data_IF_665795842043
#
_entry.id   IF_665795842043
#
_cell.length_a   1.000
_cell.length_b   1.000
_cell.length_c   1.000
_cell.angle_alpha   90.00
_cell.angle_beta   90.00
_cell.angle_gamma   90.00
#
_symmetry.space_group_name_H-M   'P 1'
#
loop_
_entity.id
_entity.type
_entity.pdbx_description
1 polymer ?
#
# COMPACT_ATOMS: atom_id res chain seq x y z
N UNK A 1 16.69 -12.56 -10.65
CA UNK A 1 16.25 -14.14 -11.32
C UNK A 1 14.83 -13.33 -12.05
N UNK A 2 14.72 -13.41 -13.27
CA UNK A 2 13.43 -13.07 -14.29
C UNK A 2 12.61 -14.33 -14.52
N UNK A 3 11.73 -14.71 -13.73
CA UNK A 3 10.31 -15.02 -13.16
C UNK A 3 9.33 -14.29 -14.06
N UNK A 4 8.84 -14.53 -15.30
CA UNK A 4 8.87 -14.06 -16.48
C UNK A 4 7.28 -13.42 -16.42
N UNK A 5 6.64 -12.80 -15.30
CA UNK A 5 5.54 -12.67 -14.34
C UNK A 5 5.47 -11.01 -14.15
N UNK A 6 6.94 -10.74 -13.98
CA UNK A 6 7.36 -8.85 -13.55
C UNK A 6 7.87 -8.39 -14.33
N UNK A 7 8.02 -7.02 -14.86
CA UNK A 7 8.64 -6.06 -14.83
C UNK A 7 10.36 -5.99 -14.02
N UNK A 8 11.16 -5.60 -14.83
CA UNK A 8 12.47 -5.45 -14.18
C UNK A 8 12.18 -4.20 -13.05
N UNK A 9 11.03 -3.28 -12.96
CA UNK A 9 11.11 -1.91 -12.17
C UNK A 9 10.26 -2.65 -10.85
N UNK A 10 9.29 -3.58 -11.34
CA UNK A 10 8.85 -4.32 -10.46
C UNK A 10 9.73 -5.25 -9.32
N UNK A 11 10.44 -6.02 -9.91
CA UNK A 11 11.98 -7.14 -9.78
C UNK A 11 13.06 -6.04 -8.87
N UNK A 12 13.00 -5.29 -9.36
CA UNK A 12 14.23 -4.13 -8.51
C UNK A 12 13.18 -3.34 -7.09
N UNK A 13 12.08 -2.89 -7.76
CA UNK A 13 11.62 -2.34 -6.59
C UNK A 13 11.35 -3.50 -5.06
N UNK A 14 10.86 -4.86 -5.95
CA UNK A 14 10.32 -6.04 -4.42
C UNK A 14 12.08 -6.47 -3.91
N UNK A 15 12.77 -6.28 -4.85
CA UNK A 15 14.45 -6.48 -3.73
C UNK A 15 14.65 -5.45 -3.13
N UNK A 16 14.36 -3.99 -3.36
CA UNK A 16 14.72 -2.86 -2.29
C UNK A 16 14.19 -2.81 -1.05
N UNK A 17 12.52 -3.22 -1.09
CA UNK A 17 12.08 -3.59 -0.21
C UNK A 17 11.51 -5.06 0.81
N UNK A 18 12.23 -5.82 0.41
CA UNK A 18 12.59 -6.76 0.46
C UNK A 18 11.17 -7.93 0.55
N UNK A 19 10.29 -7.49 -0.61
CA UNK A 19 9.38 -7.81 -0.81
C UNK A 19 7.78 -7.61 0.22
N UNK A 20 8.39 -6.62 0.94
CA UNK A 20 6.91 -6.09 2.04
C UNK A 20 6.71 -5.06 1.04
N UNK A 21 5.17 -4.59 1.83
CA UNK A 21 4.64 -3.37 1.34
C UNK A 21 5.33 -1.88 1.81
N UNK A 22 6.10 -0.66 1.49
CA UNK A 22 7.09 0.01 1.82
C UNK A 22 5.96 0.75 2.48
N UNK A 23 4.46 0.54 2.64
CA UNK A 23 3.40 1.39 3.50
C UNK A 23 2.69 0.90 4.45
N UNK A 24 2.44 -0.16 4.57
CA UNK A 24 1.91 -1.02 5.80
C UNK A 24 2.86 -1.99 6.20
N UNK A 25 4.26 -2.50 5.77
CA UNK A 25 5.26 -3.77 5.84
C UNK A 25 4.60 -5.23 5.55
N UNK A 26 3.46 -5.34 5.17
CA UNK A 26 2.73 -6.47 4.89
C UNK A 26 3.73 -7.48 4.12
N UNK A 27 4.22 -8.90 4.06
CA UNK A 27 4.93 -9.64 3.77
C UNK A 27 4.43 -10.04 2.52
N UNK A 28 4.81 -9.92 1.60
CA UNK A 28 4.08 -10.45 -0.10
C UNK A 28 4.10 -11.81 -0.49
N UNK A 29 5.15 -11.99 0.05
CA UNK A 29 5.36 -13.17 0.00
C UNK A 29 5.07 -14.19 1.35
N UNK A 30 4.56 -14.20 2.28
CA UNK A 30 4.00 -14.71 3.09
C UNK A 30 2.38 -16.07 2.96
N UNK A 31 1.98 -15.89 1.72
CA UNK A 31 0.72 -15.97 1.69
C UNK A 31 0.72 -16.11 0.01
N UNK A 32 -0.43 -16.90 -0.36
CA UNK A 32 -0.61 -16.92 -2.13
C UNK A 32 -1.72 -15.64 -2.19
N UNK A 33 -2.40 -15.14 -1.43
CA UNK A 33 -3.16 -14.02 -1.01
C UNK A 33 -2.74 -13.15 -1.23
N UNK A 34 -1.37 -12.62 -0.29
CA UNK A 34 -1.02 -11.82 0.11
C UNK A 34 -0.07 -11.23 -1.25
N UNK A 35 0.45 -12.42 -2.11
CA UNK A 35 1.55 -12.49 -3.15
C UNK A 35 0.81 -11.99 -4.46
N UNK A 36 -1.14 -12.15 -4.41
CA UNK A 36 -2.00 -11.34 -5.33
C UNK A 36 -2.55 -10.12 -4.89
N UNK A 37 -1.67 -9.82 -3.98
CA UNK A 37 -2.07 -8.31 -3.42
C UNK A 37 -0.42 -7.28 -4.23
N UNK A 38 0.74 -8.39 -4.53
CA UNK A 38 1.38 -7.45 -5.46
C UNK A 38 0.78 -6.28 -6.06
N UNK A 39 1.55 -4.85 -6.18
CA UNK A 39 1.15 -3.93 -7.25
C UNK A 39 2.38 -3.01 -6.74
N UNK A 40 2.73 -2.19 -8.15
CA UNK A 40 3.73 -0.85 -7.98
C UNK A 40 2.88 0.38 -8.02
N UNK A 41 3.25 1.31 -7.25
CA UNK A 41 2.56 1.89 -7.04
C UNK A 41 3.83 3.45 -7.30
N UNK A 42 3.25 4.78 -8.03
CA UNK A 42 4.14 6.01 -8.26
C UNK A 42 3.92 6.47 -6.71
N UNK A 43 5.22 6.79 -5.91
CA UNK A 43 4.45 7.39 -4.18
C UNK A 43 4.32 8.72 -4.74
N UNK A 44 4.76 10.01 -5.58
CA UNK A 44 4.05 10.58 -6.03
C UNK A 44 3.03 10.27 -7.24
N UNK A 45 2.22 10.77 -7.28
CA UNK A 45 0.96 10.57 -8.94
C UNK A 45 1.79 10.53 -9.86
N UNK A 46 1.34 10.32 -11.11
CA UNK A 46 1.74 10.94 -12.68
C UNK A 46 0.41 11.52 -13.01
N UNK A 47 -0.31 11.79 -12.57
CA UNK A 47 -1.11 13.09 -12.76
C UNK A 47 -1.22 14.37 -12.37
N UNK A 48 -0.03 14.15 -11.19
CA UNK A 48 0.56 15.74 -10.33
C UNK A 48 2.00 15.77 -10.90
N UNK A 49 2.76 15.13 -11.25
CA UNK A 49 3.98 15.15 -12.19
C UNK A 49 5.00 14.26 -11.68
N UNK A 50 4.55 13.52 -11.17
CA UNK A 50 5.37 11.87 -10.47
C UNK A 50 6.22 11.30 -11.55
N UNK A 51 7.67 10.96 -11.34
CA UNK A 51 8.03 10.88 -12.44
C UNK A 51 7.91 8.95 -12.68
N UNK A 52 8.30 8.57 -13.34
CA UNK A 52 8.82 6.99 -13.95
C UNK A 52 9.94 6.21 -13.04
N UNK A 53 11.06 6.91 -12.12
CA UNK A 53 11.76 6.88 -12.03
C UNK A 53 11.83 5.21 -10.84
N UNK A 54 12.94 4.97 -10.81
CA UNK A 54 12.76 3.92 -9.73
C UNK A 54 12.86 5.04 -8.54
N UNK A 55 13.10 5.56 -8.19
CA UNK A 55 13.05 6.11 -6.57
C UNK A 55 11.93 6.55 -6.44
N UNK A 56 10.63 7.23 -7.59
CA UNK A 56 9.28 7.16 -7.38
C UNK A 56 8.51 5.90 -6.95
N UNK A 57 9.01 4.72 -7.66
CA UNK A 57 8.48 3.55 -7.69
C UNK A 57 8.34 3.17 -6.33
N UNK A 58 7.61 2.43 -5.63
CA UNK A 58 7.06 1.72 -4.57
C UNK A 58 6.39 0.50 -5.26
N UNK A 59 7.13 -0.73 -4.04
CA UNK A 59 5.87 -1.49 -4.18
C UNK A 59 4.76 -1.52 -2.83
N UNK A 60 3.73 -1.66 -3.42
CA UNK A 60 2.53 -1.42 -2.53
C UNK A 60 1.90 -2.73 -2.63
N UNK A 61 0.92 -3.20 -1.04
CA UNK A 61 0.02 -3.86 -1.58
C UNK A 61 -1.41 -3.47 -2.30
N UNK A 62 -2.08 -3.94 -2.98
CA UNK A 62 -3.47 -3.62 -3.65
C UNK A 62 -4.46 -2.98 -2.57
N UNK A 63 -4.45 -2.94 -1.44
CA UNK A 63 -5.30 -2.21 -0.50
C UNK A 63 -4.51 -1.10 -0.38
N UNK A 64 -3.55 -0.95 0.07
CA UNK A 64 -2.61 0.73 0.44
C UNK A 64 -2.53 1.42 -1.20
N UNK A 65 -2.22 0.53 -2.08
CA UNK A 65 -2.21 1.46 -3.49
C UNK A 65 -3.65 2.34 -3.79
N UNK A 66 -4.48 0.78 -3.94
CA UNK A 66 -5.96 1.42 -4.92
C UNK A 66 -6.40 1.95 -3.95
N UNK A 67 -6.76 1.34 -2.38
CA UNK A 67 -8.15 2.54 -1.81
C UNK A 67 -7.49 3.03 -0.24
N UNK A 68 -6.40 3.10 0.14
CA UNK A 68 -5.49 3.90 1.43
C UNK A 68 -4.89 4.86 0.69
N UNK A 69 -4.21 4.94 -0.66
CA UNK A 69 -3.22 6.17 -0.51
C UNK A 69 -4.17 6.60 -2.19
N UNK A 70 -4.08 5.71 -3.14
CA UNK A 70 -4.54 6.28 -4.52
C UNK A 70 -4.44 7.59 -4.75
N UNK A 71 -5.05 8.59 -4.73
CA UNK A 71 -4.38 9.97 -5.96
C UNK A 71 -3.93 10.95 -5.34
N UNK A 72 -3.77 10.21 -3.61
CA UNK A 72 -3.12 11.48 -2.49
C UNK A 72 -1.09 11.84 -3.08
N UNK A 73 -1.38 12.77 -2.97
CA UNK A 73 -0.18 13.30 -2.99
C UNK A 73 0.77 13.70 -1.80
N UNK A 74 1.55 12.79 -1.22
CA UNK A 74 3.12 12.39 -0.52
C UNK A 74 3.35 14.13 -0.15
N UNK A 75 3.65 14.81 -1.57
CA UNK A 75 4.41 16.48 -1.03
C UNK A 75 3.70 17.40 0.16
N UNK A 76 2.41 17.11 0.02
CA UNK A 76 1.10 17.82 1.30
C UNK A 76 1.70 17.29 2.06
N UNK A 77 2.20 15.79 2.78
CA UNK A 77 1.96 15.91 3.70
C UNK A 77 3.93 15.50 4.54
N UNK A 78 4.43 15.54 3.23
CA UNK A 78 6.08 15.66 3.71
C UNK A 78 6.40 16.98 3.94
N UNK A 79 7.98 16.98 4.56
CA UNK A 79 8.37 18.26 4.82
C UNK A 79 8.90 18.56 3.09
N UNK A 80 9.03 19.84 3.17
CA UNK A 80 9.68 20.82 2.14
C UNK A 80 11.30 20.03 1.63
N UNK A 81 11.08 19.89 0.23
CA UNK A 81 12.46 19.06 -0.06
C UNK A 81 12.26 17.82 0.03
N UNK A 82 11.47 16.96 0.84
CA UNK A 82 11.63 15.39 1.51
C UNK A 82 12.18 14.91 0.34
N UNK A 83 13.06 13.70 0.61
CA UNK A 83 13.84 12.74 -0.26
C UNK A 83 12.71 11.93 0.05
N UNK A 84 13.23 10.55 -0.91
CA UNK A 84 12.35 9.00 -1.18
C UNK A 84 11.71 8.82 0.29
N UNK A 85 12.32 8.64 1.41
CA UNK A 85 11.99 7.98 2.98
C UNK A 85 11.14 8.86 3.12
N UNK A 86 10.80 10.37 3.38
CA UNK A 86 9.90 11.36 3.43
C UNK A 86 8.68 10.85 3.34
N UNK A 87 8.87 11.25 1.81
CA UNK A 87 7.65 10.88 0.94
C UNK A 87 6.84 9.30 1.42
N UNK A 88 7.87 8.26 1.16
CA UNK A 88 6.87 7.46 1.69
C UNK A 88 6.73 7.08 3.50
N UNK A 89 7.41 7.61 4.07
CA UNK A 89 6.64 8.42 5.43
C UNK A 89 5.61 8.90 5.56
N UNK A 90 5.71 10.27 4.99
CA UNK A 90 4.04 11.01 4.68
C UNK A 90 2.43 10.06 4.05
N UNK A 91 3.08 8.71 2.93
CA UNK A 91 2.17 7.84 2.77
C UNK A 91 2.13 6.66 3.64
N UNK A 92 2.98 6.22 4.22
CA UNK A 92 2.46 5.46 6.04
C UNK A 92 1.76 6.25 6.64
N UNK A 93 1.78 7.83 6.98
CA UNK A 93 0.83 7.97 7.78
C UNK A 93 -0.17 8.33 7.40
N UNK A 94 -0.49 9.10 6.29
CA UNK A 94 -1.73 9.11 5.38
C UNK A 94 -2.27 7.35 5.40
N UNK A 95 -1.96 6.62 4.83
CA UNK A 95 -2.40 4.81 4.90
C UNK A 95 -3.19 4.58 6.52
N UNK A 96 -2.58 4.87 7.40
CA UNK A 96 -2.69 4.35 8.47
C UNK A 96 -4.10 5.38 8.90
N UNK A 97 -3.67 6.93 8.54
CA UNK A 97 -5.27 7.44 9.21
C UNK A 97 -6.42 6.98 8.34
N UNK A 98 -6.33 6.62 6.73
CA UNK A 98 -7.39 5.72 6.06
C UNK A 98 -7.73 4.43 6.88
N UNK A 99 -6.46 3.65 7.42
CA UNK A 99 -6.86 2.83 7.97
C UNK A 99 -7.94 2.57 9.20
N UNK A 100 -7.38 3.85 10.01
CA UNK A 100 -7.96 4.11 11.52
C UNK A 100 -9.49 4.54 11.31
N UNK A 101 -9.62 5.74 9.89
CA UNK A 101 -11.32 5.88 9.57
C UNK A 101 -11.98 5.19 9.25
N UNK A 102 -11.31 3.77 8.35
CA UNK A 102 -12.27 2.44 7.78
C UNK A 102 -12.41 1.58 8.25
N UNK A 103 -11.59 1.14 9.58
CA UNK A 103 -12.14 0.66 11.32
C UNK A 103 -13.63 1.54 12.00
N UNK A 104 -13.44 2.04 11.72
CA UNK A 104 -14.62 3.27 11.86
C UNK A 104 -16.01 3.00 11.99
N UNK A 105 -15.53 2.89 10.40
CA UNK A 105 -16.82 2.98 9.25
C UNK A 105 -17.12 1.48 8.96
N UNK A 106 -16.36 0.48 9.54
CA UNK A 106 -16.36 -1.10 9.52
C UNK A 106 -17.27 -1.24 10.69
N UNK A 107 -16.69 -0.70 12.21
CA UNK A 107 -17.61 -1.14 13.17
C UNK A 107 -18.75 -0.55 13.46
N UNK A 108 -19.03 0.90 12.41
CA UNK A 108 -20.59 1.07 12.38
C UNK A 108 -21.37 0.18 11.66
N UNK A 109 -20.91 -0.34 10.50
CA UNK A 109 -21.91 -1.34 9.26
C UNK A 109 -21.87 -2.35 10.61
N UNK A 110 -21.22 -3.13 10.83
CA UNK A 110 -21.58 -4.51 11.88
C UNK A 110 -22.27 -3.97 13.02
N UNK A 111 -22.80 -2.77 13.76
CA UNK A 111 -24.08 -2.21 14.60
C UNK A 111 -24.84 -2.58 13.97
N UNK A 112 -24.70 -1.69 12.64
CA UNK A 112 -26.42 -1.56 12.42
C UNK A 112 -26.52 -2.56 11.25
N UNK A 113 -25.67 -3.62 11.16
CA UNK A 113 -26.51 -4.85 10.19
C UNK A 113 -26.61 -6.16 11.63
N UNK A 114 -26.59 -5.65 12.89
CA UNK A 114 -26.11 -6.90 13.96
C UNK A 114 -25.59 -7.65 13.43
N UNK A 115 -24.47 -7.79 12.73
CA UNK A 115 -23.23 -8.81 12.08
C UNK A 115 -22.58 -9.67 13.74
N UNK A 116 -22.60 -10.93 13.32
CA UNK A 116 -22.18 -11.62 14.66
C UNK A 116 -21.20 -12.59 13.68
N UNK A 117 -20.11 -12.94 14.16
CA UNK A 117 -19.08 -13.37 13.83
C UNK A 117 -19.21 -14.94 13.84
N UNK A 118 -18.88 -15.61 12.52
CA UNK A 118 -19.46 -17.45 12.60
C UNK A 118 -18.39 -17.80 13.08
N UNK A 119 -18.24 -18.57 14.18
CA UNK A 119 -17.06 -19.28 14.43
C UNK A 119 -16.43 -20.41 13.67
N UNK A 120 -17.29 -21.11 13.36
CA UNK A 120 -17.16 -22.45 12.38
C UNK A 120 -16.40 -21.74 11.00
N UNK A 121 -16.19 -20.69 10.80
CA UNK A 121 -15.64 -20.18 9.85
C UNK A 121 -14.66 -19.03 9.82
N UNK A 122 -13.12 -20.08 10.42
CA UNK A 122 -12.09 -18.97 10.62
C UNK A 122 -12.39 -17.95 9.34
N UNK A 123 -11.75 -16.46 9.62
CA UNK A 123 -11.28 -15.55 8.65
C UNK A 123 -10.43 -15.90 8.37
N UNK A 124 -9.96 -16.21 7.32
CA UNK A 124 -8.66 -16.59 6.75
C UNK A 124 -7.40 -15.66 7.04
#
# INVERSE_FOLDING_TARGET
MATGKWSKDQAEAGERANYRCEYCDLDLLSSIDNYKLWTLDHIVPKEVGGDESLDNLAIACRMCNVYFKWRWDPRKGAPAGADRAGLVAAVRLHVEAQRIRMAGDLELVRQIVEYKPNPECPIR
#
